data_IF_831739671874
#
_entry.id   IF_831739671874
#
_cell.length_a   1.000
_cell.length_b   1.000
_cell.length_c   1.000
_cell.angle_alpha   90.00
_cell.angle_beta   90.00
_cell.angle_gamma   90.00
#
_symmetry.space_group_name_H-M   'P 1'
#
loop_
_entity.id
_entity.type
_entity.pdbx_description
1 polymer ?
#
# COMPACT_ATOMS: atom_id res chain seq x y z
N UNK A 1 -31.64 -64.53 -12.07
CA UNK A 1 -30.98 -64.59 -13.14
C UNK A 1 -30.37 -63.43 -13.73
N UNK A 2 -29.55 -62.90 -14.32
CA UNK A 2 -28.66 -62.31 -15.61
C UNK A 2 -29.09 -60.76 -14.76
N UNK A 3 -28.09 -59.65 -14.51
CA UNK A 3 -26.32 -59.25 -14.96
C UNK A 3 -26.90 -57.74 -15.25
N UNK A 4 -26.35 -57.38 -14.52
CA UNK A 4 -25.45 -55.46 -14.77
C UNK A 4 -24.73 -54.98 -13.50
N UNK A 5 -23.46 -56.69 -13.24
CA UNK A 5 -22.58 -55.85 -12.49
C UNK A 5 -21.43 -55.45 -13.64
N UNK A 6 -21.54 -54.50 -14.16
CA UNK A 6 -20.30 -53.48 -14.94
C UNK A 6 -20.38 -52.08 -15.17
N UNK A 7 -20.80 -51.27 -13.64
CA UNK A 7 -20.84 -49.70 -14.17
C UNK A 7 -19.62 -49.17 -12.66
N UNK A 8 -19.31 -49.88 -11.86
CA UNK A 8 -18.72 -49.65 -10.80
C UNK A 8 -17.56 -49.22 -9.95
N UNK A 9 -16.36 -49.96 -11.69
CA UNK A 9 -15.42 -49.55 -12.22
C UNK A 9 -14.56 -48.39 -12.79
N UNK A 10 -15.19 -47.51 -13.25
CA UNK A 10 -14.37 -46.35 -13.96
C UNK A 10 -14.53 -44.93 -12.80
N UNK A 11 -15.28 -44.98 -11.44
CA UNK A 11 -14.85 -44.00 -11.10
C UNK A 11 -14.12 -43.88 -9.37
N UNK A 12 -13.48 -44.98 -10.01
CA UNK A 12 -12.10 -45.21 -9.04
C UNK A 12 -10.57 -45.30 -9.11
N UNK A 13 -10.69 -44.85 -10.73
CA UNK A 13 -9.33 -45.03 -10.77
C UNK A 13 -9.22 -43.14 -11.03
N UNK A 14 -9.70 -42.12 -10.72
CA UNK A 14 -9.78 -40.81 -11.03
C UNK A 14 -9.84 -39.84 -9.64
N UNK A 15 -8.90 -40.52 -8.11
CA UNK A 15 -9.20 -40.20 -7.06
C UNK A 15 -7.88 -40.62 -6.08
N UNK A 16 -6.75 -41.18 -7.22
CA UNK A 16 -5.18 -41.31 -6.57
C UNK A 16 -4.78 -41.38 -7.36
N UNK A 17 -4.44 -39.77 -8.07
CA UNK A 17 -3.29 -39.28 -8.49
C UNK A 17 -2.95 -38.05 -8.08
N UNK A 18 -3.22 -37.24 -6.87
CA UNK A 18 -2.44 -36.15 -6.17
C UNK A 18 -2.02 -36.74 -4.68
N UNK A 19 -0.40 -36.34 -4.66
CA UNK A 19 0.04 -37.01 -3.46
C UNK A 19 0.91 -38.13 -3.85
N UNK A 20 1.66 -38.47 -5.15
CA UNK A 20 2.83 -39.27 -4.90
C UNK A 20 3.64 -38.13 -5.99
N UNK A 21 4.89 -37.37 -5.46
CA UNK A 21 5.88 -36.34 -6.20
C UNK A 21 6.52 -37.19 -6.95
N UNK A 22 7.02 -36.68 -8.25
CA UNK A 22 7.55 -36.98 -9.71
C UNK A 22 8.46 -38.53 -9.47
N UNK A 23 9.22 -38.70 -8.34
CA UNK A 23 10.07 -39.86 -8.10
C UNK A 23 10.26 -40.79 -7.19
N UNK A 24 9.44 -42.02 -7.40
CA UNK A 24 9.74 -43.23 -6.99
C UNK A 24 9.24 -44.53 -7.60
N UNK A 25 9.82 -45.13 -7.98
CA UNK A 25 9.56 -46.21 -8.72
C UNK A 25 8.95 -47.54 -8.08
N UNK A 26 7.71 -47.64 -8.08
CA UNK A 26 6.98 -48.12 -7.19
C UNK A 26 6.12 -49.44 -7.82
N UNK A 27 6.13 -50.32 -8.73
CA UNK A 27 5.49 -51.22 -9.21
C UNK A 27 4.03 -51.81 -8.91
N UNK A 28 3.17 -51.73 -9.91
CA UNK A 28 2.11 -52.44 -9.96
C UNK A 28 1.59 -53.59 -8.99
N UNK A 29 2.87 -54.16 -8.63
CA UNK A 29 2.47 -54.94 -7.89
C UNK A 29 2.19 -55.28 -6.27
N UNK A 30 1.98 -54.15 -5.68
CA UNK A 30 1.53 -54.28 -4.41
C UNK A 30 -0.02 -53.38 -4.12
N UNK A 31 -0.72 -53.49 -5.23
CA UNK A 31 -1.66 -53.09 -4.99
C UNK A 31 -2.82 -54.06 -4.61
N UNK A 32 -2.65 -55.04 -5.67
CA UNK A 32 -3.23 -56.63 -5.45
C UNK A 32 -3.54 -57.71 -4.02
N UNK A 33 -2.57 -57.02 -3.26
CA UNK A 33 -2.50 -57.83 -2.14
C UNK A 33 -3.60 -57.51 -1.01
N UNK A 34 -4.19 -56.32 -0.92
CA UNK A 34 -4.38 -55.71 -0.11
C UNK A 34 -5.88 -56.23 0.13
N UNK A 35 -6.58 -55.77 -1.76
CA UNK A 35 -7.98 -55.96 -1.63
C UNK A 35 -8.44 -57.71 -1.43
N UNK A 36 -7.32 -58.57 -1.31
CA UNK A 36 -7.70 -60.10 -0.73
C UNK A 36 -7.90 -60.50 1.14
N UNK A 37 -7.28 -59.32 1.78
CA UNK A 37 -7.72 -58.99 3.22
C UNK A 37 -8.43 -58.86 3.57
N UNK A 38 -9.82 -59.52 4.00
CA UNK A 38 -11.66 -58.69 4.52
C UNK A 38 -10.75 -58.62 6.08
N UNK A 39 -9.78 -57.62 6.35
CA UNK A 39 -9.53 -57.10 7.73
C UNK A 39 -10.17 -55.51 7.99
N UNK A 40 -11.61 -55.74 8.70
CA UNK A 40 -12.29 -54.47 8.93
C UNK A 40 -11.13 -53.21 8.92
N UNK A 41 -11.20 -52.34 8.13
CA UNK A 41 -10.59 -50.92 8.26
C UNK A 41 -11.44 -50.31 9.38
N UNK A 42 -10.64 -49.70 10.28
CA UNK A 42 -11.31 -48.99 11.27
C UNK A 42 -11.23 -47.42 10.67
N UNK A 43 -12.09 -47.03 10.17
CA UNK A 43 -12.32 -45.43 9.75
C UNK A 43 -11.80 -44.39 10.51
N UNK A 44 -10.75 -44.15 10.81
CA UNK A 44 -10.20 -42.95 11.79
C UNK A 44 -10.94 -41.98 11.22
N UNK A 45 -11.33 -41.25 12.01
CA UNK A 45 -11.80 -39.63 12.11
C UNK A 45 -11.34 -38.79 10.73
N UNK A 46 -12.14 -38.52 9.65
CA UNK A 46 -11.55 -37.67 8.81
C UNK A 46 -10.60 -36.32 8.84
N UNK A 47 -9.62 -36.35 9.06
CA UNK A 47 -8.84 -34.90 9.46
C UNK A 47 -9.39 -33.75 9.10
N UNK A 48 -9.49 -32.99 9.57
CA UNK A 48 -10.17 -31.42 9.01
C UNK A 48 -9.10 -30.97 7.49
N UNK A 49 -10.35 -31.06 6.46
CA UNK A 49 -10.14 -30.26 5.58
C UNK A 49 -9.85 -29.23 5.15
N UNK A 50 -8.39 -29.07 5.36
CA UNK A 50 -8.28 -27.72 5.59
C UNK A 50 -8.43 -26.31 4.38
N UNK A 51 -10.03 -25.93 4.06
CA UNK A 51 -9.91 -25.20 3.55
C UNK A 51 -8.84 -24.10 3.11
N UNK A 52 -8.51 -24.43 2.25
CA UNK A 52 -7.33 -23.09 1.11
C UNK A 52 -7.97 -22.34 1.13
N UNK A 53 -8.49 -21.07 1.79
CA UNK A 53 -8.40 -19.82 1.39
C UNK A 53 -7.91 -19.30 0.13
N UNK A 54 -7.97 -19.68 -1.35
CA UNK A 54 -7.80 -18.46 -2.28
C UNK A 54 -8.07 -17.21 -2.04
N UNK A 55 -6.96 -16.52 -2.30
CA UNK A 55 -6.95 -15.29 -2.05
C UNK A 55 -7.54 -15.18 -3.40
N UNK A 56 -8.98 -14.64 -4.06
CA UNK A 56 -9.65 -13.89 -5.06
C UNK A 56 -9.42 -12.34 -4.74
N UNK A 57 -9.64 -11.64 -5.55
CA UNK A 57 -9.50 -10.34 -6.14
C UNK A 57 -11.31 -10.47 -5.67
N UNK A 58 -12.46 -9.36 -5.07
CA UNK A 58 -13.31 -9.27 -5.07
C UNK A 58 -13.70 -7.82 -4.80
N UNK A 59 -14.97 -7.45 -5.91
CA UNK A 59 -15.11 -6.18 -5.82
C UNK A 59 -16.11 -5.70 -4.52
N UNK A 60 -16.10 -4.52 -3.78
CA UNK A 60 -16.61 -3.95 -2.86
C UNK A 60 -17.03 -2.64 -3.46
N UNK A 61 -18.31 -1.59 -2.42
CA UNK A 61 -18.59 -0.37 -2.73
C UNK A 61 -17.96 0.37 -3.75
N UNK A 62 -18.49 1.38 -4.28
CA UNK A 62 -18.10 2.26 -4.94
C UNK A 62 -17.93 3.52 -4.45
N UNK A 63 -16.72 4.46 -4.50
CA UNK A 63 -16.89 5.57 -4.09
C UNK A 63 -17.54 6.74 -5.20
N UNK A 64 -18.09 7.65 -3.98
CA UNK A 64 -19.22 8.42 -4.49
C UNK A 64 -18.18 9.68 -5.78
N UNK A 65 -16.85 9.66 -5.38
CA UNK A 65 -16.13 11.04 -6.46
C UNK A 65 -15.15 9.81 -7.24
N UNK A 66 -15.19 9.71 -8.72
CA UNK A 66 -14.30 9.01 -9.12
C UNK A 66 -12.66 10.14 -9.44
N UNK A 67 -11.78 9.48 -8.88
CA UNK A 67 -11.06 10.26 -9.02
C UNK A 67 -9.13 9.31 -9.14
N UNK A 68 -8.49 9.79 -9.54
CA UNK A 68 -6.62 9.11 -9.87
C UNK A 68 -5.87 10.49 -9.28
N UNK A 69 -5.05 9.84 -8.99
CA UNK A 69 -3.66 10.28 -8.13
C UNK A 69 -4.15 11.37 -6.77
N UNK A 70 -4.85 10.36 -6.00
CA UNK A 70 -5.44 10.61 -5.02
C UNK A 70 -4.35 10.10 -3.72
N UNK A 71 -4.81 10.32 -2.48
CA UNK A 71 -3.91 9.19 -1.34
C UNK A 71 -4.73 8.60 -0.86
N UNK A 72 -4.66 7.25 -0.26
CA UNK A 72 -5.49 6.63 0.68
C UNK A 72 -4.59 6.41 1.66
N UNK A 73 -5.06 6.26 2.85
CA UNK A 73 -4.52 6.11 4.12
C UNK A 73 -5.57 5.00 5.19
N UNK A 74 -4.76 4.09 5.65
CA UNK A 74 -5.48 3.12 6.66
C UNK A 74 -5.49 3.93 8.02
N UNK A 75 -6.33 4.29 8.69
CA UNK A 75 -6.62 4.91 9.95
C UNK A 75 -6.72 3.81 11.16
N UNK A 76 -6.17 4.76 11.81
CA UNK A 76 -5.77 3.72 13.67
C UNK A 76 -7.51 3.27 14.08
N UNK A 77 -8.43 3.81 13.72
CA UNK A 77 -9.92 3.18 13.30
C UNK A 77 -10.08 2.28 12.86
N UNK A 78 -9.35 1.42 11.87
CA UNK A 78 -9.69 0.48 10.37
C UNK A 78 -10.32 1.13 9.50
N UNK A 79 -10.74 2.45 9.29
CA UNK A 79 -11.17 2.79 8.23
C UNK A 79 -10.10 3.51 7.52
N UNK A 80 -10.39 3.62 6.06
CA UNK A 80 -9.69 3.68 4.63
C UNK A 80 -10.26 5.48 4.22
N UNK A 81 -9.10 6.30 4.70
CA UNK A 81 -9.44 7.93 4.52
C UNK A 81 -8.97 7.88 2.44
N UNK A 82 -9.51 8.13 2.04
CA UNK A 82 -9.38 8.75 0.18
C UNK A 82 -9.86 10.03 0.59
N UNK A 83 -8.45 10.95 -0.27
CA UNK A 83 -8.45 12.45 -0.15
C UNK A 83 -8.07 13.04 -1.25
N UNK A 84 -8.87 13.88 -1.81
CA UNK A 84 -7.97 14.51 -3.39
C UNK A 84 -8.05 13.95 -4.75
N UNK A 85 -7.38 14.37 -5.65
CA UNK A 85 -6.87 13.84 -6.40
C UNK A 85 -7.77 14.14 -7.96
N UNK A 86 -7.77 13.91 -9.04
CA UNK A 86 -8.31 14.54 -10.07
C UNK A 86 -9.54 13.83 -10.44
N UNK A 87 -10.84 14.11 -11.55
CA UNK A 87 -11.79 13.22 -11.88
C UNK A 87 -11.09 13.14 -12.96
N UNK A 88 -12.24 12.38 -13.63
CA UNK A 88 -12.08 12.28 -15.75
C UNK A 88 -12.48 13.25 -16.83
N UNK A 89 -12.46 14.39 -15.93
CA UNK A 89 -12.54 15.67 -16.48
C UNK A 89 -11.91 16.85 -16.38
N UNK A 90 -10.67 16.30 -15.44
CA UNK A 90 -9.58 17.27 -15.23
C UNK A 90 -9.74 18.05 -14.03
N UNK A 91 -11.38 17.95 -13.06
CA UNK A 91 -11.71 18.83 -11.94
C UNK A 91 -10.79 17.92 -11.33
N UNK A 92 -9.78 18.86 -10.41
CA UNK A 92 -8.96 18.72 -8.89
C UNK A 92 -9.79 18.84 -8.07
N UNK A 93 -9.95 17.95 -7.38
CA UNK A 93 -11.00 17.91 -6.18
C UNK A 93 -10.58 18.06 -4.45
N UNK A 94 -11.31 18.68 -3.87
CA UNK A 94 -10.81 18.20 -2.20
C UNK A 94 -11.55 17.95 -1.33
N UNK A 95 -12.30 16.93 -2.21
CA UNK A 95 -13.00 15.64 -1.48
C UNK A 95 -12.33 14.79 -0.81
N UNK A 96 -13.06 14.16 0.09
CA UNK A 96 -12.37 12.82 1.28
C UNK A 96 -13.81 12.25 1.58
N UNK A 97 -13.42 11.24 1.43
CA UNK A 97 -14.30 9.57 1.63
C UNK A 97 -13.54 8.71 2.51
N UNK A 98 -14.11 8.12 3.21
CA UNK A 98 -14.12 6.82 4.45
C UNK A 98 -14.45 5.60 3.64
N UNK A 99 -13.70 4.91 3.72
CA UNK A 99 -14.02 3.14 3.30
C UNK A 99 -14.37 2.75 4.73
N UNK A 100 -15.77 1.75 5.30
CA UNK A 100 -15.85 1.02 6.02
C UNK A 100 -15.52 -0.36 5.75
N UNK A 101 -14.47 -0.90 6.04
CA UNK A 101 -14.12 -2.65 5.71
C UNK A 101 -14.82 -3.33 6.37
N UNK A 102 -15.90 -3.37 7.55
CA UNK A 102 -16.70 -3.59 8.16
C UNK A 102 -18.11 -3.60 7.51
N UNK A 103 -18.47 -2.99 6.99
CA UNK A 103 -19.60 -2.57 6.26
C UNK A 103 -19.65 -2.74 4.38
N UNK A 104 -18.31 -2.82 4.55
CA UNK A 104 -18.03 -2.26 2.75
C UNK A 104 -18.51 -1.18 1.96
N UNK A 105 -18.73 0.10 2.74
CA UNK A 105 -19.01 1.26 2.26
C UNK A 105 -18.71 2.34 2.51
N UNK A 106 -18.76 2.94 1.60
CA UNK A 106 -17.85 4.11 1.73
C UNK A 106 -19.17 5.51 2.13
N UNK A 107 -18.06 6.41 2.62
CA UNK A 107 -19.18 7.61 3.83
C UNK A 107 -18.43 9.10 3.12
N UNK A 108 -18.99 9.99 2.58
CA UNK A 108 -18.35 11.11 2.36
C UNK A 108 -17.38 11.94 3.47
N UNK A 109 -16.95 12.31 4.01
CA UNK A 109 -16.59 13.29 4.86
C UNK A 109 -16.20 14.68 4.86
N UNK A 110 -15.61 15.41 5.72
CA UNK A 110 -15.26 17.01 5.50
C UNK A 110 -14.27 16.94 4.13
N UNK A 111 -13.74 18.28 3.87
CA UNK A 111 -13.39 18.51 2.43
C UNK A 111 -11.95 19.15 3.15
N UNK A 112 -10.91 19.01 1.92
CA UNK A 112 -9.39 19.62 2.74
C UNK A 112 -9.98 21.32 1.76
N UNK A 113 -9.46 22.05 2.68
CA UNK A 113 -9.21 23.44 1.85
C UNK A 113 -8.79 23.79 0.64
N UNK A 114 -7.90 23.24 0.31
CA UNK A 114 -7.43 23.37 -0.85
C UNK A 114 -7.55 22.17 -1.62
N UNK A 115 -7.98 22.37 -2.84
CA UNK A 115 -7.78 20.62 -3.80
C UNK A 115 -6.20 20.42 -4.46
N UNK A 116 -6.27 19.48 -4.04
CA UNK A 116 -4.97 18.86 -4.54
C UNK A 116 -4.93 17.28 -4.95
N UNK A 117 -4.07 17.52 -5.91
CA UNK A 117 -3.53 15.91 -6.96
C UNK A 117 -1.87 15.77 -6.44
N UNK A 118 -1.89 14.48 -5.97
CA UNK A 118 -0.25 14.11 -6.15
C UNK A 118 0.51 14.46 -4.80
N UNK A 119 -0.32 14.99 -3.99
CA UNK A 119 0.36 15.17 -2.75
C UNK A 119 0.48 14.22 -2.05
N UNK A 120 1.15 13.63 -1.06
CA UNK A 120 1.67 12.83 0.37
C UNK A 120 0.59 13.12 1.26
N UNK A 121 0.07 11.74 2.06
CA UNK A 121 -0.32 11.57 3.19
C UNK A 121 -0.40 10.69 4.22
N UNK A 122 0.04 11.22 5.27
CA UNK A 122 0.64 10.52 6.54
C UNK A 122 -0.15 10.58 8.08
N UNK A 123 -0.54 9.56 8.06
CA UNK A 123 -0.59 8.75 9.24
C UNK A 123 -0.15 9.02 10.60
N UNK A 124 -0.16 10.16 11.25
CA UNK A 124 0.52 10.82 12.45
C UNK A 124 0.77 9.78 13.37
N UNK A 125 1.38 10.05 14.57
CA UNK A 125 1.27 9.15 16.01
C UNK A 125 0.13 9.68 17.11
N UNK A 126 -0.26 10.69 16.43
CA UNK A 126 -1.42 10.89 17.55
C UNK A 126 -3.30 10.68 16.33
N UNK A 127 -3.01 9.80 15.41
CA UNK A 127 -4.24 9.77 14.89
C UNK A 127 -4.67 10.34 13.88
N UNK A 128 -4.19 11.62 13.73
CA UNK A 128 -4.59 12.85 12.61
C UNK A 128 -3.87 12.32 11.40
N UNK A 129 -4.34 12.81 10.41
CA UNK A 129 -4.09 12.82 8.71
C UNK A 129 -3.58 14.12 8.57
N UNK A 130 -1.43 13.96 8.04
CA UNK A 130 -1.15 15.12 7.23
C UNK A 130 -1.54 14.78 5.63
N UNK A 131 -1.70 15.80 5.47
CA UNK A 131 -1.43 16.03 4.07
C UNK A 131 -0.75 17.33 3.40
N UNK A 132 0.04 17.07 2.37
CA UNK A 132 1.13 18.09 1.63
C UNK A 132 1.59 18.04 0.45
N UNK A 133 1.84 19.20 0.08
CA UNK A 133 1.92 19.72 -1.59
C UNK A 133 0.87 19.45 -2.07
N UNK A 134 1.19 18.91 -3.53
CA UNK A 134 0.30 18.68 -4.66
C UNK A 134 0.02 19.43 -5.46
N UNK A 135 -0.78 19.67 -6.24
CA UNK A 135 -0.79 20.02 -7.38
C UNK A 135 -2.71 20.64 -7.29
N UNK A 136 -2.73 21.97 -7.81
CA UNK A 136 -4.62 22.42 -7.50
C UNK A 136 -5.46 22.81 -8.62
N UNK A 137 -4.69 22.47 -9.96
CA UNK A 137 -4.72 22.77 -11.68
C UNK A 137 -4.12 24.21 -11.72
N UNK A 138 -3.36 24.73 -10.93
CA UNK A 138 -3.30 26.48 -11.26
C UNK A 138 -1.69 26.23 -10.54
N UNK A 139 -1.19 25.85 -9.34
CA UNK A 139 -0.37 25.64 -9.02
C UNK A 139 0.51 25.01 -8.07
N UNK A 140 1.63 24.61 -8.13
CA UNK A 140 1.95 23.75 -7.13
C UNK A 140 2.25 24.29 -5.98
N UNK A 141 1.48 22.98 -4.69
CA UNK A 141 1.53 23.90 -3.19
C UNK A 141 2.48 23.96 -2.64
N UNK A 142 2.70 24.54 -1.36
CA UNK A 142 3.52 24.33 -0.46
C UNK A 142 2.78 24.19 0.88
N UNK A 143 1.25 24.03 0.40
CA UNK A 143 0.61 23.98 2.12
C UNK A 143 0.28 22.63 2.29
N UNK A 144 0.10 22.27 3.97
CA UNK A 144 -0.10 21.15 4.31
C UNK A 144 -1.41 21.76 5.47
N UNK A 145 -2.52 20.34 5.38
CA UNK A 145 -3.64 20.33 6.29
C UNK A 145 -3.37 19.02 7.44
N UNK A 146 -4.13 19.14 8.56
CA UNK A 146 -4.09 17.74 8.88
C UNK A 146 -5.41 17.65 8.70
N UNK A 147 -6.20 16.29 8.60
CA UNK A 147 -7.68 15.88 8.77
C UNK A 147 -7.56 15.05 10.50
N UNK A 148 -8.86 15.19 11.18
CA UNK A 148 -9.53 14.69 12.34
C UNK A 148 -10.22 13.94 12.38
N UNK A 149 -9.89 12.55 12.28
CA UNK A 149 -10.77 11.42 11.93
C UNK A 149 -11.77 11.18 13.03
N UNK A 150 -11.78 11.74 14.09
CA UNK A 150 -13.20 11.91 15.04
C UNK A 150 -14.19 12.55 14.57
N UNK A 151 -13.79 13.72 14.45
CA UNK A 151 -14.94 15.45 13.64
C UNK A 151 -14.75 15.29 12.26
N UNK A 152 -13.94 14.61 11.55
CA UNK A 152 -13.77 14.61 9.97
C UNK A 152 -13.27 15.91 9.52
N UNK A 153 -13.15 17.36 10.66
CA UNK A 153 -12.66 18.32 10.04
C UNK A 153 -11.35 18.52 9.70
N UNK A 154 -10.90 19.48 8.53
CA UNK A 154 -9.51 19.46 7.50
C UNK A 154 -9.23 20.93 8.66
N UNK A 155 -8.17 21.03 8.96
CA UNK A 155 -7.14 22.59 9.46
C UNK A 155 -6.13 22.46 8.47
N UNK A 156 -5.83 23.53 8.34
CA UNK A 156 -4.33 24.47 7.91
C UNK A 156 -3.23 24.06 8.92
N UNK A 157 -2.47 23.69 8.13
CA UNK A 157 -0.90 23.63 9.74
C UNK A 157 -0.01 24.48 8.71
N UNK A 158 1.44 24.65 9.54
CA UNK A 158 2.55 25.12 8.75
C UNK A 158 2.83 24.34 7.26
N UNK A 159 3.43 25.18 6.93
CA UNK A 159 3.96 25.48 5.51
C UNK A 159 5.22 25.05 5.27
N UNK A 160 5.21 24.35 4.03
CA UNK A 160 6.71 23.90 3.54
C UNK A 160 7.38 24.70 2.96
N UNK A 161 8.67 24.65 3.06
CA UNK A 161 9.63 25.77 2.46
C UNK A 161 9.44 25.78 0.77
N UNK A 162 9.18 24.63 0.23
CA UNK A 162 9.46 24.47 -0.95
C UNK A 162 8.21 23.84 -1.47
N UNK A 163 7.57 24.54 -2.31
CA UNK A 163 6.36 23.82 -3.60
C UNK A 163 6.45 22.55 -4.29
N UNK A 164 5.73 21.52 -4.02
CA UNK A 164 6.00 20.40 -4.29
C UNK A 164 4.69 19.33 -4.73
N UNK A 165 4.74 18.70 -5.67
CA UNK A 165 4.13 17.65 -5.96
C UNK A 165 4.72 16.13 -6.48
N UNK A 166 4.14 15.31 -6.09
CA UNK A 166 5.06 13.94 -6.81
C UNK A 166 6.19 13.65 -5.66
N UNK A 167 6.00 14.02 -4.52
CA UNK A 167 7.25 13.92 -3.43
C UNK A 167 7.07 12.59 -2.96
N UNK A 168 8.07 12.16 -2.13
CA UNK A 168 7.75 10.72 -1.57
C UNK A 168 8.31 11.36 -0.06
N UNK A 169 7.59 10.78 1.19
CA UNK A 169 7.47 11.01 2.57
C UNK A 169 7.31 9.49 3.06
N UNK A 170 8.19 9.74 4.45
CA UNK A 170 8.24 8.74 5.14
C UNK A 170 8.12 9.14 6.75
N UNK A 171 7.42 8.70 7.52
CA UNK A 171 7.37 8.67 9.23
C UNK A 171 8.58 8.39 9.49
N UNK A 172 9.11 8.83 10.62
CA UNK A 172 10.35 8.71 11.16
C UNK A 172 10.28 8.30 12.66
N UNK A 173 11.12 7.45 13.45
CA UNK A 173 11.12 7.18 14.25
C UNK A 173 10.11 8.06 15.83
N UNK A 174 11.29 9.33 15.45
CA UNK A 174 11.06 10.09 16.28
C UNK A 174 9.24 11.18 16.13
N UNK A 175 8.22 10.38 15.12
CA UNK A 175 7.23 11.13 14.44
C UNK A 175 7.63 12.23 13.48
N UNK A 176 8.41 12.62 12.96
CA UNK A 176 8.88 13.38 12.61
C UNK A 176 8.35 12.93 10.90
N UNK A 177 7.57 13.81 9.69
CA UNK A 177 7.61 13.49 8.75
C UNK A 177 8.61 14.33 8.09
N UNK A 178 9.70 12.89 7.03
CA UNK A 178 10.00 13.82 6.16
C UNK A 178 9.82 13.74 4.80
N UNK A 179 9.82 14.83 4.21
CA UNK A 179 9.74 14.77 2.57
C UNK A 179 10.45 15.26 1.46
N UNK A 180 10.53 14.34 0.89
CA UNK A 180 11.47 14.28 -0.07
C UNK A 180 11.66 14.63 -1.78
N UNK A 181 12.07 15.16 -2.37
CA UNK A 181 12.22 15.64 -3.54
C UNK A 181 11.02 15.94 -4.12
N UNK A 182 10.13 15.27 -5.49
CA UNK A 182 9.21 16.02 -6.07
C UNK A 182 9.61 16.64 -7.13
N UNK A 183 8.55 17.47 -7.86
CA UNK A 183 8.49 18.84 -8.61
C UNK A 183 8.06 19.73 -8.09
N UNK A 184 8.32 21.17 -8.24
CA UNK A 184 8.04 22.49 -8.11
C UNK A 184 7.11 23.05 -9.16
N UNK A 185 7.08 22.34 -10.50
CA UNK A 185 6.33 22.74 -11.56
C UNK A 185 6.84 23.43 -12.60
N UNK A 186 8.22 23.83 -12.34
CA UNK A 186 9.64 23.71 -13.32
C UNK A 186 10.73 23.04 -13.48
N UNK A 187 10.94 22.19 -12.33
CA UNK A 187 11.95 21.61 -12.26
C UNK A 187 11.80 20.46 -11.30
N UNK A 188 12.80 19.09 -11.18
CA UNK A 188 12.89 18.35 -9.95
C UNK A 188 13.40 18.96 -8.58
N UNK A 189 13.42 18.28 -7.88
CA UNK A 189 13.74 19.25 -6.11
C UNK A 189 14.96 17.93 -5.71
N UNK A 190 15.74 18.54 -5.40
CA UNK A 190 16.79 17.55 -4.62
C UNK A 190 16.27 17.64 -2.96
N UNK A 191 15.76 18.52 -2.80
CA UNK A 191 15.50 19.41 -1.11
C UNK A 191 14.91 18.34 -0.61
N UNK A 192 14.82 18.21 1.00
CA UNK A 192 13.96 17.51 1.64
C UNK A 192 13.72 18.19 3.11
N UNK A 193 12.54 18.05 3.81
CA UNK A 193 11.98 18.89 4.63
C UNK A 193 11.46 18.03 5.69
N UNK A 194 11.49 18.89 6.89
CA UNK A 194 10.94 17.43 8.19
C UNK A 194 9.91 18.75 8.49
N UNK A 195 8.45 17.86 8.60
CA UNK A 195 7.22 18.46 9.48
C UNK A 195 7.18 17.84 10.50
N UNK A 196 7.32 18.82 11.92
CA UNK A 196 6.91 18.54 12.91
C UNK A 196 5.71 18.43 13.93
N UNK A 197 4.98 17.49 13.71
CA UNK A 197 3.68 17.54 14.23
C UNK A 197 3.55 18.14 15.47
N UNK A 198 4.90 18.53 16.64
CA UNK A 198 4.49 18.92 18.26
C UNK A 198 3.98 20.25 17.92
N UNK A 199 5.00 20.82 16.86
CA UNK A 199 4.61 22.70 16.72
C UNK A 199 4.21 23.07 15.49
N UNK A 200 3.77 22.44 14.95
CA UNK A 200 3.18 21.81 13.11
C UNK A 200 4.12 23.08 12.20
N UNK A 201 5.40 22.74 12.76
CA UNK A 201 6.18 23.86 11.80
C UNK A 201 7.23 22.51 10.45
N UNK A 202 8.10 23.16 9.87
CA UNK A 202 8.31 22.91 8.60
C UNK A 202 9.66 23.41 8.50
N UNK A 203 10.74 22.33 8.52
CA UNK A 203 12.54 22.88 8.94
C UNK A 203 12.93 22.11 7.65
N UNK A 204 14.05 22.86 6.46
CA UNK A 204 14.56 21.78 5.99
C UNK A 204 16.23 21.18 6.31
N UNK A 205 16.08 19.76 5.87
CA UNK A 205 17.16 19.34 5.94
C UNK A 205 18.34 18.81 4.94
N UNK A 206 19.25 17.82 4.69
CA UNK A 206 19.92 17.59 3.76
C UNK A 206 19.01 16.86 2.37
N UNK A 207 19.88 17.48 1.83
CA UNK A 207 19.85 17.24 0.67
C UNK A 207 20.13 16.17 -0.51
N UNK A 208 19.07 15.78 -1.05
CA UNK A 208 19.44 14.02 -2.29
C UNK A 208 20.38 14.64 -3.52
N UNK A 209 21.52 13.97 -3.78
CA UNK A 209 22.62 14.10 -4.36
C UNK A 209 22.21 14.64 -5.90
N UNK A 210 20.60 13.73 -5.99
CA UNK A 210 20.36 13.83 -7.63
C UNK A 210 18.92 14.19 -7.38
N UNK A 211 18.71 15.17 -7.90
CA UNK A 211 17.16 15.47 -8.12
C UNK A 211 16.04 14.28 -8.51
N UNK A 212 14.94 14.19 -8.18
CA UNK A 212 14.16 13.64 -8.44
C UNK A 212 12.75 12.93 -8.38
N UNK A 213 11.88 12.38 -8.62
CA UNK A 213 10.20 11.97 -8.36
C UNK A 213 9.93 10.80 -8.92
N UNK A 214 8.82 10.46 -8.88
CA UNK A 214 8.23 8.96 -8.85
C UNK A 214 9.27 7.89 -8.28
N UNK A 215 10.13 8.13 -6.94
CA UNK A 215 11.22 7.01 -6.25
C UNK A 215 10.36 6.34 -5.32
N UNK A 216 10.74 5.31 -4.48
CA UNK A 216 10.33 5.04 -3.27
C UNK A 216 11.13 5.44 -2.67
N UNK A 217 10.34 5.68 -0.94
CA UNK A 217 11.27 5.64 0.16
C UNK A 217 10.68 5.01 0.86
N UNK A 218 11.60 3.74 1.81
CA UNK A 218 11.54 3.07 3.09
C UNK A 218 12.52 3.39 4.21
N UNK A 219 11.70 3.24 5.31
CA UNK A 219 11.87 4.07 6.78
C UNK A 219 12.87 1.79 6.96
N UNK A 220 13.77 2.11 7.13
CA UNK A 220 15.01 0.85 7.71
C UNK A 220 14.79 0.28 9.27
N UNK A 221 15.00 -0.38 9.34
CA UNK A 221 14.88 -1.18 11.03
C UNK A 221 15.70 -0.33 12.06
N UNK A 222 16.59 0.34 11.15
CA UNK A 222 17.66 0.91 12.45
C UNK A 222 17.17 2.56 12.17
N UNK A 223 15.85 2.69 11.91
CA UNK A 223 15.45 3.85 12.05
C UNK A 223 16.09 5.16 10.41
N UNK A 224 17.00 4.68 9.91
CA UNK A 224 17.29 5.31 8.36
C UNK A 224 16.24 5.02 7.00
N UNK A 225 16.00 6.17 6.54
CA UNK A 225 15.41 6.13 5.26
C UNK A 225 16.48 5.92 4.10
N UNK A 226 15.77 4.75 3.66
CA UNK A 226 16.37 4.78 2.23
C UNK A 226 15.31 4.93 0.96
N UNK A 227 16.46 6.04 -0.26
CA UNK A 227 15.67 6.19 -1.09
C UNK A 227 15.81 5.54 -2.75
N UNK A 228 15.00 4.65 -3.61
CA UNK A 228 15.62 4.10 -4.65
C UNK A 228 14.78 4.09 -5.59
N UNK A 229 15.53 4.19 -6.65
CA UNK A 229 15.07 4.64 -8.05
C UNK A 229 14.47 6.60 -8.64
N UNK A 230 13.29 6.33 -9.55
CA UNK A 230 12.89 7.82 -9.86
C UNK A 230 13.32 8.33 -11.17
N UNK A 231 12.91 8.94 -11.53
CA UNK A 231 12.68 10.00 -12.77
C UNK A 231 13.26 11.32 -12.55
N UNK A 232 14.98 11.22 -13.01
CA UNK A 232 15.69 12.40 -13.36
C UNK A 232 15.70 13.38 -14.34
N UNK A 233 16.29 14.35 -14.05
CA UNK A 233 16.45 15.62 -15.53
C UNK A 233 17.21 14.56 -16.45
N UNK A 234 18.15 13.48 -16.19
CA UNK A 234 19.10 13.23 -16.79
C UNK A 234 19.09 11.84 -17.18
N UNK A 235 18.03 10.85 -17.14
CA UNK A 235 17.19 9.71 -17.42
C UNK A 235 16.20 9.16 -15.61
N UNK A 236 16.03 8.05 -16.08
CA UNK A 236 16.09 6.99 -14.70
C UNK A 236 17.25 7.02 -14.11
N UNK A 237 16.85 7.40 -12.44
CA UNK A 237 17.94 7.47 -11.47
C UNK A 237 18.00 6.17 -11.00
N UNK A 238 19.20 5.67 -11.34
CA UNK A 238 19.60 4.38 -10.91
C UNK A 238 20.21 4.11 -9.57
N UNK A 239 20.51 5.62 -9.00
CA UNK A 239 21.00 5.66 -7.83
C UNK A 239 20.27 5.71 -6.17
N UNK A 240 20.41 4.72 -5.50
CA UNK A 240 19.99 4.78 -3.90
C UNK A 240 20.76 5.61 -2.51
N UNK A 241 20.16 6.46 -1.85
CA UNK A 241 20.55 7.28 -0.84
C UNK A 241 20.23 7.04 0.00
N UNK A 242 20.80 7.35 1.50
CA UNK A 242 20.58 6.87 2.60
C UNK A 242 20.53 7.85 3.76
N UNK A 243 19.12 8.37 4.29
CA UNK A 243 18.93 9.65 4.68
C UNK A 243 19.31 8.94 6.61
N UNK A 244 20.50 10.00 7.24
CA UNK A 244 20.35 9.57 8.66
C UNK A 244 19.57 11.01 9.28
N UNK A 245 18.56 10.48 10.07
CA UNK A 245 18.12 11.56 10.77
C UNK A 245 18.90 11.98 12.06
N UNK A 246 19.38 11.45 12.79
CA UNK A 246 20.31 11.53 13.80
C UNK A 246 21.01 12.70 13.38
N UNK A 247 21.76 12.91 12.26
CA UNK A 247 22.26 13.96 11.56
C UNK A 247 21.91 14.83 10.13
N UNK A 248 20.72 14.49 9.82
CA UNK A 248 19.73 15.11 8.77
C UNK A 248 20.76 14.95 7.27
N UNK A 249 21.98 13.83 7.52
CA UNK A 249 22.43 13.68 6.26
C UNK A 249 21.95 12.77 4.99
N UNK A 250 21.97 12.79 3.94
CA UNK A 250 22.33 11.69 2.97
C UNK A 250 23.96 11.50 2.76
N UNK A 251 23.68 10.20 2.27
CA UNK A 251 24.71 9.34 1.74
C UNK A 251 24.17 8.40 0.50
N UNK A 252 25.01 8.11 -0.40
CA UNK A 252 24.90 7.27 -1.23
C UNK A 252 24.82 5.99 -0.96
N UNK A 253 24.09 5.09 -1.41
CA UNK A 253 24.15 3.64 -0.96
C UNK A 253 24.40 3.17 -2.34
N UNK A 254 24.97 2.12 -2.32
CA UNK A 254 24.92 1.08 -3.86
C UNK A 254 26.30 1.62 -4.23
#
# INVERSE_FOLDING_TARGET
MHNNQMYGILYLVLLLAIIVPENSAATTTTIEALVRSRKKILISPALPVTTVHLSEWSDTGSMTYRRALHTSSLLTNGKVLVSGGVNSTDYYNNSTELYDPLTETWTVSGRMNCVRAMHTASVLMNGKVLVAGGDDSRNTLNTAELYEPTTGIWTMTGTMNFQRFGHMVSILPNGKVLVIAGSNGTRFLNSAELYDPSTETWTTTGKIGVARFDFTASVLTNGKVLIAGGVTDENVGQGTELYDPSTGNWTAAG
#
